data_IF_596778592650
#
_entry.id   IF_596778592650
#
_cell.length_a   1.000
_cell.length_b   1.000
_cell.length_c   1.000
_cell.angle_alpha   90.00
_cell.angle_beta   90.00
_cell.angle_gamma   90.00
#
_symmetry.space_group_name_H-M   'P 1'
#
loop_
_entity.id
_entity.type
_entity.pdbx_description
1 polymer ?
#
# COMPACT_ATOMS: atom_id res chain seq x y z
N UNK A 1 7.68 -16.51 2.55
CA UNK A 1 7.64 -16.40 3.72
C UNK A 1 5.73 -15.96 4.08
N UNK A 2 5.13 -16.17 5.05
CA UNK A 2 4.01 -15.74 5.70
C UNK A 2 3.85 -15.03 6.79
N UNK A 3 3.03 -13.50 6.22
CA UNK A 3 2.52 -12.79 7.61
C UNK A 3 1.68 -12.78 7.27
N UNK A 4 0.99 -12.91 8.99
CA UNK A 4 -0.27 -12.27 9.65
C UNK A 4 -0.82 -11.33 9.75
N UNK A 5 -1.84 -10.40 8.92
CA UNK A 5 -2.40 -9.27 8.73
C UNK A 5 -3.63 -9.00 9.22
N UNK A 6 -3.97 -7.74 9.65
CA UNK A 6 -5.49 -7.74 10.12
C UNK A 6 -5.78 -6.86 9.04
N UNK A 7 -6.83 -7.75 8.02
CA UNK A 7 -7.37 -6.76 6.96
C UNK A 7 -8.57 -5.90 7.15
N UNK A 8 -8.52 -4.34 6.52
CA UNK A 8 -9.58 -3.46 7.06
C UNK A 8 -9.79 -2.84 5.45
N UNK A 9 -9.83 -3.44 3.97
CA UNK A 9 -10.46 -3.32 3.14
C UNK A 9 -10.35 -4.68 2.65
N UNK A 10 -11.28 -5.19 2.06
CA UNK A 10 -10.98 -6.66 1.45
C UNK A 10 -10.61 -6.94 0.01
N UNK A 11 -10.53 -7.48 -0.45
CA UNK A 11 -9.67 -8.09 -1.93
C UNK A 11 -8.67 -8.94 -1.87
N UNK A 12 -8.21 -9.77 -2.30
CA UNK A 12 -7.28 -10.38 -2.71
C UNK A 12 -6.24 -9.71 -4.11
N UNK A 13 -5.09 -9.58 -3.85
CA UNK A 13 -4.07 -9.39 -5.02
C UNK A 13 -3.15 -9.93 -5.22
N UNK A 14 -2.35 -10.07 -6.07
CA UNK A 14 -0.97 -10.55 -6.27
C UNK A 14 -0.12 -9.81 -7.52
N UNK A 15 1.47 -9.39 -6.61
CA UNK A 15 1.84 -8.25 -7.71
C UNK A 15 3.14 -8.45 -7.39
N UNK A 16 4.14 -7.34 -7.89
CA UNK A 16 5.57 -7.58 -7.24
C UNK A 16 5.64 -6.72 -6.12
N UNK A 17 6.70 -6.62 -5.37
CA UNK A 17 6.56 -5.62 -4.35
C UNK A 17 7.30 -4.42 -4.46
N UNK A 18 6.78 -3.39 -4.35
CA UNK A 18 7.20 -2.03 -3.91
C UNK A 18 7.24 -1.32 -2.08
N UNK A 19 8.39 -1.67 -1.96
CA UNK A 19 8.58 -1.49 -0.18
C UNK A 19 9.34 -0.28 0.35
N UNK A 20 8.86 0.53 0.95
CA UNK A 20 9.42 1.84 2.12
C UNK A 20 9.74 1.70 3.84
N UNK A 21 10.63 2.11 3.72
CA UNK A 21 11.25 2.36 5.09
C UNK A 21 10.67 3.39 5.82
N UNK A 22 9.87 4.28 5.14
CA UNK A 22 9.62 5.83 5.40
C UNK A 22 8.05 6.24 5.74
N UNK A 23 7.37 6.60 5.92
CA UNK A 23 5.45 6.73 6.11
C UNK A 23 5.87 7.76 5.06
N UNK A 24 4.57 7.77 3.93
CA UNK A 24 4.67 8.11 2.86
C UNK A 24 3.07 9.19 3.16
N UNK A 25 3.35 10.37 2.38
CA UNK A 25 2.60 11.71 2.23
C UNK A 25 2.17 11.80 0.93
N UNK A 26 0.97 10.94 0.98
CA UNK A 26 0.03 11.01 -0.35
C UNK A 26 -0.65 12.40 -0.78
N UNK A 27 -0.68 13.69 0.21
CA UNK A 27 0.35 14.63 -0.81
C UNK A 27 1.29 15.64 -0.91
N UNK A 28 1.36 15.62 -1.95
CA UNK A 28 2.69 15.95 -2.03
C UNK A 28 3.69 15.27 -2.96
N UNK A 29 3.99 13.77 -2.59
CA UNK A 29 5.00 12.95 -2.92
C UNK A 29 3.99 11.68 -4.07
N UNK A 30 3.32 11.71 -3.89
CA UNK A 30 2.24 10.47 -4.44
C UNK A 30 1.59 11.37 -6.02
N UNK A 31 2.11 11.62 -7.31
CA UNK A 31 1.72 11.73 -8.56
C UNK A 31 0.17 10.88 -9.06
N UNK A 32 -1.03 10.66 -8.95
CA UNK A 32 -1.83 10.12 -9.29
C UNK A 32 -2.16 9.68 -10.50
N UNK A 33 -1.67 11.08 -11.41
CA UNK A 33 -1.83 10.68 -13.39
C UNK A 33 -0.84 9.49 -13.39
N UNK A 34 0.03 9.88 -12.80
CA UNK A 34 1.41 8.80 -13.45
C UNK A 34 1.38 7.43 -12.57
N UNK A 35 0.62 7.51 -11.57
CA UNK A 35 0.77 5.95 -10.42
C UNK A 35 2.12 6.22 -10.18
N UNK A 36 2.94 6.99 -9.48
CA UNK A 36 4.24 7.40 -9.13
C UNK A 36 4.45 7.99 -7.72
N UNK A 37 5.30 7.68 -6.74
CA UNK A 37 5.69 7.87 -5.59
C UNK A 37 7.26 8.56 -5.82
N UNK A 38 6.61 10.09 -5.42
CA UNK A 38 8.62 10.76 -5.66
C UNK A 38 9.25 10.73 -4.67
N UNK A 39 10.33 10.23 -4.46
CA UNK A 39 11.29 10.11 -3.07
C UNK A 39 12.33 10.63 -3.88
N UNK A 40 13.36 11.21 -3.17
CA UNK A 40 14.86 11.67 -3.23
C UNK A 40 14.42 11.75 -4.57
N UNK A 41 14.05 12.68 -5.67
CA UNK A 41 14.11 12.78 -6.73
C UNK A 41 14.13 11.71 -7.86
N UNK A 42 14.07 10.30 -7.37
CA UNK A 42 13.23 9.16 -7.71
C UNK A 42 12.15 9.23 -8.11
N UNK A 43 11.17 8.90 -9.15
CA UNK A 43 10.18 8.43 -9.60
C UNK A 43 9.81 6.97 -9.62
N UNK A 44 9.06 6.36 -8.39
CA UNK A 44 9.11 4.59 -8.40
C UNK A 44 7.44 4.65 -8.64
N UNK A 45 7.39 3.29 -9.75
CA UNK A 45 5.86 3.08 -10.49
C UNK A 45 4.88 2.62 -9.33
N UNK A 46 3.71 2.93 -8.55
CA UNK A 46 3.12 2.08 -7.62
C UNK A 46 1.99 1.42 -8.62
N UNK A 47 1.94 1.73 -9.33
CA UNK A 47 0.52 0.82 -10.55
C UNK A 47 0.63 -0.32 -10.85
N UNK A 48 -0.51 -1.27 -10.75
CA UNK A 48 -0.07 -2.63 -10.11
C UNK A 48 0.64 -3.41 -9.41
N UNK A 49 1.04 -2.95 -8.50
CA UNK A 49 2.04 -3.29 -7.35
C UNK A 49 1.16 -3.80 -6.14
N UNK A 50 2.18 -4.20 -5.35
CA UNK A 50 1.83 -4.79 -3.67
C UNK A 50 2.77 -3.16 -3.07
N UNK A 51 2.38 -2.10 -2.86
CA UNK A 51 2.85 -1.22 -1.86
C UNK A 51 2.93 -1.62 -0.49
N UNK A 52 4.46 -1.92 0.21
CA UNK A 52 4.36 -1.91 0.99
C UNK A 52 5.29 -0.51 1.99
N UNK A 53 4.52 -0.39 2.89
CA UNK A 53 5.26 1.33 4.27
C UNK A 53 5.01 1.37 5.40
N UNK A 54 5.45 1.89 6.31
CA UNK A 54 5.58 1.56 7.73
C UNK A 54 3.95 2.43 8.09
N UNK A 55 3.48 2.97 7.72
CA UNK A 55 2.54 4.26 7.97
C UNK A 55 2.32 5.43 7.17
N UNK A 56 1.08 6.52 7.01
CA UNK A 56 0.87 7.41 6.06
C UNK A 56 1.14 8.78 7.23
N UNK A 57 1.49 10.30 6.54
CA UNK A 57 1.83 11.46 7.20
C UNK A 57 1.10 11.65 6.68
N UNK A 58 0.55 13.32 7.51
CA UNK A 58 0.03 14.47 6.68
C UNK A 58 -1.53 14.21 6.98
N UNK A 59 -2.34 14.89 7.28
CA UNK A 59 -3.56 15.11 8.01
C UNK A 59 -4.88 15.08 7.57
N UNK A 60 -5.15 15.94 5.62
CA UNK A 60 -6.14 16.30 5.32
C UNK A 60 -7.17 15.56 4.23
N UNK A 61 -5.64 15.81 3.07
CA UNK A 61 -6.62 15.38 1.32
C UNK A 61 -6.04 13.77 1.23
N UNK A 62 -5.34 13.34 2.10
CA UNK A 62 -4.71 12.14 1.24
C UNK A 62 -5.46 11.20 0.81
N UNK A 63 -6.71 10.98 1.19
CA UNK A 63 -7.81 10.08 0.85
C UNK A 63 -8.22 10.12 -0.65
N UNK A 64 -7.84 11.62 -1.34
CA UNK A 64 -8.88 12.09 -2.39
C UNK A 64 -7.49 12.01 -3.46
N UNK A 65 -6.70 11.85 -3.01
CA UNK A 65 -5.11 11.27 -4.06
C UNK A 65 -5.16 9.75 -3.91
N UNK A 66 -5.60 8.82 -2.92
CA UNK A 66 -5.82 7.47 -2.81
C UNK A 66 -6.89 7.24 -4.16
N UNK A 67 -8.15 7.94 -3.92
CA UNK A 67 -8.98 7.89 -4.63
C UNK A 67 -8.62 8.34 -6.71
N UNK A 68 -8.07 9.37 -6.22
CA UNK A 68 -7.42 9.82 -7.76
C UNK A 68 -6.58 8.77 -8.51
N UNK A 69 -5.48 8.25 -7.85
CA UNK A 69 -4.76 6.92 -8.33
C UNK A 69 -5.54 5.88 -9.11
N UNK A 70 -6.88 5.15 -8.22
CA UNK A 70 -7.94 4.49 -8.59
C UNK A 70 -8.91 5.10 -9.83
N UNK A 71 -9.15 6.56 -9.73
CA UNK A 71 -9.61 7.25 -10.86
C UNK A 71 -8.89 7.57 -12.29
N UNK A 72 -7.69 7.16 -12.25
CA UNK A 72 -6.98 7.38 -13.26
C UNK A 72 -6.40 5.60 -13.93
N UNK A 73 -6.68 4.88 -13.25
CA UNK A 73 -6.55 3.47 -13.68
C UNK A 73 -4.69 3.22 -13.14
N UNK A 74 -3.74 4.21 -12.33
CA UNK A 74 -3.23 3.94 -11.99
C UNK A 74 -2.52 3.10 -10.37
N UNK A 75 -3.58 3.20 -9.69
CA UNK A 75 -3.80 2.57 -7.98
C UNK A 75 -2.57 1.07 -8.16
N UNK A 76 -1.85 1.06 -7.22
CA UNK A 76 -1.47 -0.17 -6.46
C UNK A 76 -2.66 -1.54 -6.34
N UNK A 77 -2.38 -3.02 -6.38
CA UNK A 77 -3.11 -3.76 -6.29
C UNK A 77 -3.58 -4.09 -4.59
N UNK A 78 -2.86 -3.66 -3.88
CA UNK A 78 -2.81 -3.72 -2.36
C UNK A 78 -1.83 -2.39 -1.94
N UNK A 79 -2.37 -2.18 -0.53
CA UNK A 79 -1.54 -1.86 0.17
C UNK A 79 -1.63 -2.26 1.78
N UNK A 80 -0.15 -2.74 2.12
CA UNK A 80 -0.02 -3.43 3.37
C UNK A 80 0.83 -2.18 4.14
N UNK A 81 0.40 -2.21 5.46
CA UNK A 81 1.44 -1.27 6.40
C UNK A 81 1.82 -1.61 7.77
N UNK A 82 2.55 -1.42 8.11
CA UNK A 82 2.95 -1.79 9.59
C UNK A 82 1.50 -1.02 10.41
N UNK A 83 1.33 0.26 10.44
CA UNK A 83 -0.17 0.84 11.14
C UNK A 83 -0.57 1.78 9.94
N UNK A 84 -1.77 1.85 9.91
CA UNK A 84 -3.24 2.14 9.26
C UNK A 84 -3.29 3.63 10.02
N UNK A 85 -3.81 4.45 9.17
CA UNK A 85 -4.51 5.76 10.05
C UNK A 85 -5.81 5.71 8.88
N UNK A 86 -6.93 6.65 10.10
CA UNK A 86 -8.30 6.65 9.45
C UNK A 86 -8.42 7.19 7.69
N UNK A 87 -7.53 7.94 7.65
CA UNK A 87 -7.30 8.55 5.81
C UNK A 87 -6.76 7.96 5.26
N UNK A 88 -5.94 6.89 4.88
CA UNK A 88 -5.58 5.89 4.26
C UNK A 88 -6.60 4.83 4.04
N UNK A 89 -7.34 4.70 5.38
CA UNK A 89 -8.11 3.50 5.44
C UNK A 89 -9.31 4.12 4.23
N UNK A 90 -9.82 5.40 4.56
CA UNK A 90 -11.37 5.93 4.06
C UNK A 90 -10.83 5.80 2.56
N UNK A 91 -9.48 6.15 1.93
CA UNK A 91 -9.02 6.63 1.06
C UNK A 91 -9.32 5.10 0.25
N UNK A 92 -8.84 3.49 1.10
CA UNK A 92 -8.76 3.32 -0.20
C UNK A 92 -10.32 2.18 0.38
N UNK A 93 -11.09 2.16 1.24
CA UNK A 93 -12.07 2.17 0.94
C UNK A 93 -12.92 2.66 -0.14
N UNK A 94 -12.93 3.87 -0.34
CA UNK A 94 -13.42 4.74 -1.40
C UNK A 94 -12.72 4.37 -2.52
N UNK A 95 -11.84 3.63 -2.65
CA UNK A 95 -10.87 3.58 -4.24
C UNK A 95 -10.95 1.58 -4.39
N UNK A 96 -11.90 1.18 -3.79
CA UNK A 96 -11.45 -0.06 -3.53
C UNK A 96 -10.55 -0.77 -3.81
N UNK A 97 -9.45 -0.42 -3.20
CA UNK A 97 -7.99 -0.65 -3.02
C UNK A 97 -7.83 -1.41 -1.58
N UNK A 98 -7.43 -2.87 -1.72
CA UNK A 98 -7.07 -3.82 -0.63
C UNK A 98 -6.07 -2.85 0.17
N UNK A 99 -6.74 -2.91 1.65
CA UNK A 99 -5.77 -2.56 2.51
C UNK A 99 -5.65 -3.36 3.90
N UNK A 100 -4.51 -3.92 4.01
CA UNK A 100 -4.22 -5.02 5.13
C UNK A 100 -2.93 -3.58 6.30
N UNK A 101 -3.25 -4.50 7.71
CA UNK A 101 -2.18 -4.06 8.60
C UNK A 101 -1.17 -5.13 9.37
N UNK A 102 -0.08 -4.67 9.57
CA UNK A 102 0.77 -5.98 9.97
C UNK A 102 0.47 -6.12 11.30
N UNK A 103 0.31 -7.80 11.85
CA UNK A 103 0.46 -8.10 13.18
C UNK A 103 1.59 -8.92 13.45
N UNK A 104 2.31 -8.98 12.96
CA UNK A 104 3.69 -9.28 13.65
C UNK A 104 5.11 -8.45 13.55
N UNK A 105 4.95 -6.95 13.00
CA UNK A 105 6.15 -6.47 13.41
C UNK A 105 7.02 -6.43 12.45
N UNK A 106 7.22 -7.10 11.81
CA UNK A 106 8.30 -7.65 10.97
C UNK A 106 7.85 -7.40 8.96
N UNK A 107 6.81 -6.97 9.28
CA UNK A 107 6.51 -6.77 7.46
C UNK A 107 7.79 -5.82 6.69
N UNK A 108 8.35 -5.00 6.77
CA UNK A 108 9.38 -4.43 6.32
C UNK A 108 10.59 -4.73 6.15
N UNK A 109 10.85 -5.62 7.35
CA UNK A 109 12.37 -6.34 7.26
C UNK A 109 12.44 -7.73 6.30
N UNK A 110 11.33 -8.38 6.23
CA UNK A 110 10.98 -9.54 5.51
C UNK A 110 10.60 -8.68 4.30
N UNK A 111 9.74 -8.13 4.01
CA UNK A 111 9.44 -7.71 2.29
C UNK A 111 10.25 -7.27 1.54
N UNK A 112 11.40 -6.86 2.08
CA UNK A 112 12.79 -6.30 1.34
C UNK A 112 13.37 -7.77 0.87
N UNK A 113 13.40 -8.66 1.09
CA UNK A 113 13.70 -9.93 1.16
C UNK A 113 13.48 -10.63 -0.30
N UNK A 114 12.15 -10.49 -0.71
CA UNK A 114 11.11 -10.99 -1.33
C UNK A 114 10.98 -9.70 -2.63
N UNK A 115 10.29 -10.66 -3.64
CA UNK A 115 10.11 -9.36 -5.31
C UNK A 115 8.54 -9.56 -5.57
N UNK A 116 7.64 -10.46 -5.15
CA UNK A 116 6.40 -10.65 -4.78
C UNK A 116 5.64 -11.30 -4.10
N UNK A 117 4.48 -10.69 -3.84
CA UNK A 117 3.71 -10.42 -2.58
C UNK A 117 1.90 -10.84 -3.08
N UNK A 118 1.36 -11.93 -2.39
CA UNK A 118 0.21 -11.94 -2.45
C UNK A 118 -0.51 -12.04 -0.78
N UNK A 119 -1.91 -11.23 -1.43
CA UNK A 119 -2.51 -10.64 -0.36
C UNK A 119 -3.75 -11.93 -0.05
N UNK A 120 -4.21 -12.49 0.85
CA UNK A 120 -4.91 -13.15 1.27
C UNK A 120 -6.02 -12.93 1.67
N UNK A 121 -6.91 -11.93 1.89
CA UNK A 121 -7.68 -11.22 2.18
C UNK A 121 -8.86 -12.33 3.49
N UNK A 122 -8.98 -13.23 2.52
CA UNK A 122 -10.34 -14.47 4.01
C UNK A 122 -9.56 -15.23 4.43
N UNK A 123 -8.25 -15.37 4.39
CA UNK A 123 -7.35 -15.79 5.52
C UNK A 123 -6.79 -15.05 6.30
N UNK A 124 -6.27 -13.75 5.81
CA UNK A 124 -5.51 -12.45 6.73
C UNK A 124 -4.43 -12.92 6.29
N UNK A 125 -3.82 -13.31 5.51
CA UNK A 125 -2.47 -13.34 5.44
C UNK A 125 -1.62 -12.90 3.90
N UNK A 126 -0.45 -12.29 4.27
CA UNK A 126 0.57 -11.99 3.12
C UNK A 126 1.30 -12.79 2.87
N UNK A 127 1.42 -13.81 1.73
CA UNK A 127 2.45 -14.47 0.95
C UNK A 127 3.38 -13.35 0.45
N UNK A 128 4.72 -13.40 1.05
CA UNK A 128 5.73 -13.38 -0.07
C UNK A 128 6.65 -14.03 -0.68
N UNK A 129 7.08 -14.17 -1.55
CA UNK A 129 7.74 -14.88 -2.64
C UNK A 129 8.83 -13.88 -3.64
#
# INVERSE_FOLDING_TARGET
>A
MRIRVKILNEGDAEGEIVAYNFPISFLGEVNAKNGEIIFKDKKISIKDKILIFPNTRGSTVGSYVIYALKYYNNAPKAIIVEKAEPILIAGCVLSGIPLAEDLEGNLLKEAKKYSKAKLDSKEGILFLY
#
